data_IF_875807923728
#
_entry.id   IF_875807923728
#
_cell.length_a   1.000
_cell.length_b   1.000
_cell.length_c   1.000
_cell.angle_alpha   90.00
_cell.angle_beta   90.00
_cell.angle_gamma   90.00
#
_symmetry.space_group_name_H-M   'P 1'
#
loop_
_entity.id
_entity.type
_entity.pdbx_description
1 polymer ?
#
# COMPACT_ATOMS: atom_id res chain seq x y z
N UNK A 1 -31.48 -3.84 -4.83
CA UNK A 1 -30.41 -2.50 -4.60
C UNK A 1 -29.99 -2.70 -5.65
N UNK A 2 -30.18 -1.07 -6.09
CA UNK A 2 -29.73 -0.77 -7.55
C UNK A 2 -28.84 0.07 -7.26
N UNK A 3 -27.15 -0.27 -7.40
CA UNK A 3 -26.32 0.85 -7.45
C UNK A 3 -26.64 1.72 -8.65
N UNK A 4 -26.83 2.80 -8.11
CA UNK A 4 -27.27 4.34 -8.66
C UNK A 4 -25.52 4.63 -9.24
N UNK A 5 -24.96 3.85 -10.41
CA UNK A 5 -24.11 4.37 -11.32
C UNK A 5 -24.03 5.99 -10.78
N UNK A 6 -22.78 6.59 -10.19
CA UNK A 6 -22.40 7.90 -10.46
C UNK A 6 -22.43 7.99 -12.19
N UNK A 7 -23.50 9.33 -12.64
CA UNK A 7 -23.52 9.87 -13.78
C UNK A 7 -22.23 10.99 -13.41
N UNK A 8 -20.50 10.98 -13.38
CA UNK A 8 -19.58 11.81 -13.64
C UNK A 8 -19.95 12.46 -14.67
N UNK A 9 -20.42 14.02 -14.69
CA UNK A 9 -20.92 14.77 -15.55
C UNK A 9 -19.35 14.37 -16.68
N UNK A 10 -19.61 14.89 -18.23
CA UNK A 10 -18.49 14.59 -18.49
C UNK A 10 -17.26 15.92 -18.43
N UNK A 11 -16.05 15.66 -18.52
CA UNK A 11 -15.05 16.73 -17.90
C UNK A 11 -15.69 17.82 -18.46
N UNK A 12 -15.89 19.26 -18.21
CA UNK A 12 -16.36 20.27 -19.05
C UNK A 12 -14.70 20.82 -19.68
N UNK A 13 -14.41 20.94 -20.79
CA UNK A 13 -13.20 21.30 -21.53
C UNK A 13 -12.52 22.44 -20.77
N UNK A 14 -11.23 22.52 -20.63
CA UNK A 14 -10.27 23.54 -19.81
C UNK A 14 -10.61 24.75 -20.49
N UNK A 15 -11.47 25.75 -20.66
CA UNK A 15 -11.45 26.93 -20.69
C UNK A 15 -10.04 27.33 -20.59
N UNK A 16 -9.44 27.94 -22.01
CA UNK A 16 -8.08 28.51 -21.76
C UNK A 16 -8.20 30.30 -21.69
N UNK A 17 -7.50 30.19 -20.72
CA UNK A 17 -7.09 32.25 -20.14
C UNK A 17 -6.59 33.05 -21.13
N UNK A 18 -7.32 33.79 -21.30
CA UNK A 18 -6.99 34.60 -22.46
C UNK A 18 -6.93 34.27 -24.00
N UNK A 19 -8.02 33.50 -24.51
CA UNK A 19 -8.29 32.57 -25.72
C UNK A 19 -8.62 34.02 -26.69
N UNK A 20 -9.43 34.96 -26.16
CA UNK A 20 -9.82 35.67 -26.95
C UNK A 20 -8.48 36.62 -27.81
N UNK A 21 -7.77 37.34 -26.93
CA UNK A 21 -6.57 38.06 -26.50
C UNK A 21 -5.66 37.22 -27.83
N UNK A 22 -5.54 35.86 -27.38
CA UNK A 22 -4.98 35.09 -28.32
C UNK A 22 -5.07 35.11 -29.86
N UNK A 23 -6.66 34.81 -30.40
CA UNK A 23 -7.32 34.82 -31.24
C UNK A 23 -7.54 35.93 -32.04
N UNK A 24 -7.37 37.27 -31.20
CA UNK A 24 -7.18 38.43 -31.98
C UNK A 24 -5.73 38.67 -32.57
N UNK A 25 -4.97 38.13 -31.85
CA UNK A 25 -3.59 38.09 -32.41
C UNK A 25 -3.07 36.86 -33.25
N UNK A 26 -3.76 36.13 -33.33
CA UNK A 26 -3.88 34.61 -34.31
C UNK A 26 -3.16 35.36 -35.76
N UNK A 27 -4.09 36.52 -36.23
CA UNK A 27 -3.91 37.05 -37.64
C UNK A 27 -2.70 37.69 -38.06
N UNK A 28 -2.06 38.58 -36.67
CA UNK A 28 -0.81 38.84 -36.75
C UNK A 28 0.16 38.30 -37.94
N UNK A 29 1.01 38.85 -38.96
CA UNK A 29 1.90 38.47 -39.47
C UNK A 29 3.57 38.12 -38.70
N UNK A 30 3.96 38.92 -37.30
CA UNK A 30 4.39 38.60 -36.81
C UNK A 30 3.97 39.67 -35.08
N UNK A 31 4.37 38.04 -33.99
CA UNK A 31 4.37 38.52 -32.87
C UNK A 31 5.81 39.91 -32.53
N UNK A 32 5.18 40.85 -31.32
CA UNK A 32 6.17 40.95 -30.39
C UNK A 32 6.82 40.25 -29.53
N UNK A 33 8.20 40.16 -29.03
CA UNK A 33 8.61 39.02 -27.98
C UNK A 33 7.74 39.36 -26.55
N UNK A 34 7.22 40.72 -26.11
CA UNK A 34 6.32 40.80 -25.02
C UNK A 34 4.93 39.85 -25.39
N UNK A 35 4.28 40.10 -26.37
CA UNK A 35 3.26 39.56 -26.42
C UNK A 35 3.47 37.77 -26.39
N UNK A 36 4.40 37.08 -26.90
CA UNK A 36 4.84 35.66 -26.65
C UNK A 36 5.24 35.26 -25.48
N UNK A 37 6.11 36.32 -24.86
CA UNK A 37 6.16 35.76 -23.31
C UNK A 37 4.95 36.03 -21.96
N UNK A 38 3.97 37.13 -22.72
CA UNK A 38 2.55 36.73 -22.01
C UNK A 38 2.09 36.19 -22.24
N UNK A 39 1.49 35.75 -23.33
CA UNK A 39 0.48 34.44 -23.80
C UNK A 39 1.71 32.96 -22.92
N UNK A 40 2.79 33.16 -23.38
CA UNK A 40 3.74 31.50 -22.44
C UNK A 40 3.15 31.50 -21.10
N UNK A 41 3.41 33.01 -20.11
CA UNK A 41 3.21 32.75 -18.58
C UNK A 41 1.90 32.45 -18.35
N UNK A 42 1.11 32.98 -19.42
CA UNK A 42 -0.70 33.05 -18.76
C UNK A 42 -0.77 31.49 -18.99
N UNK A 43 -0.32 30.60 -19.99
CA UNK A 43 -0.25 29.03 -20.43
C UNK A 43 0.18 28.15 -19.49
N UNK A 44 1.63 28.55 -19.24
CA UNK A 44 2.64 27.82 -17.75
C UNK A 44 1.67 27.71 -16.16
N UNK A 45 1.15 29.48 -16.41
CA UNK A 45 0.79 29.21 -14.96
C UNK A 45 -1.09 28.88 -14.79
N UNK A 46 -1.73 29.09 -16.16
CA UNK A 46 -2.79 28.11 -15.47
C UNK A 46 -2.39 26.74 -15.72
N UNK A 47 -1.43 25.82 -16.47
CA UNK A 47 -1.15 24.74 -16.98
C UNK A 47 -0.71 23.80 -15.66
N UNK A 48 0.20 24.92 -14.09
CA UNK A 48 0.54 24.54 -13.02
C UNK A 48 -1.01 24.69 -11.82
N UNK A 49 -1.92 24.99 -12.26
CA UNK A 49 -3.29 25.39 -11.48
C UNK A 49 -3.92 24.10 -12.29
N UNK A 50 -4.00 23.42 -13.31
CA UNK A 50 -4.67 22.56 -13.65
C UNK A 50 -3.98 21.51 -13.04
N UNK A 51 -2.60 20.94 -13.25
CA UNK A 51 -1.98 19.83 -12.29
C UNK A 51 -2.06 20.03 -10.52
N UNK A 52 -2.57 20.73 -10.13
CA UNK A 52 -2.38 21.08 -8.71
C UNK A 52 -3.98 20.67 -8.64
N UNK A 53 -4.68 20.81 -9.20
CA UNK A 53 -6.25 20.57 -9.07
C UNK A 53 -6.24 19.15 -9.14
N UNK A 54 -5.68 18.68 -10.39
CA UNK A 54 -5.55 17.29 -10.81
C UNK A 54 -4.92 16.43 -9.64
N UNK A 55 -3.68 16.71 -9.36
CA UNK A 55 -3.35 15.93 -8.15
C UNK A 55 -4.06 15.76 -6.94
N UNK A 56 -5.14 16.31 -6.36
CA UNK A 56 -5.73 16.71 -5.39
C UNK A 56 -7.20 15.80 -5.33
N UNK A 57 -7.42 15.79 -6.36
CA UNK A 57 -8.96 15.06 -6.81
C UNK A 57 -8.01 13.46 -6.66
N UNK A 58 -6.99 13.48 -7.55
CA UNK A 58 -6.41 11.78 -7.27
C UNK A 58 -6.33 11.39 -5.69
N UNK A 59 -5.93 12.19 -5.00
CA UNK A 59 -4.95 11.98 -3.83
C UNK A 59 -6.49 11.50 -3.31
N UNK A 60 -6.96 12.45 -3.11
CA UNK A 60 -8.67 12.51 -2.54
C UNK A 60 -9.56 11.15 -2.37
N UNK A 61 -9.56 10.89 -4.05
CA UNK A 61 -9.67 8.86 -4.29
C UNK A 61 -9.23 8.08 -4.08
N UNK A 62 -7.46 8.20 -3.96
CA UNK A 62 -6.74 7.40 -3.24
C UNK A 62 -7.06 7.39 -1.78
N UNK A 63 -6.78 8.11 -0.98
CA UNK A 63 -7.03 8.30 0.45
C UNK A 63 -8.51 7.30 0.55
N UNK A 64 -9.49 7.70 -0.16
CA UNK A 64 -10.65 7.49 -0.04
C UNK A 64 -11.22 5.66 -0.46
N UNK A 65 -10.01 5.30 -1.24
CA UNK A 65 -9.90 4.37 -1.38
C UNK A 65 -9.40 3.25 -0.30
N UNK A 66 -8.16 3.36 -0.19
CA UNK A 66 -7.57 3.04 0.86
C UNK A 66 -8.25 3.37 2.67
N UNK A 67 -9.11 4.09 2.94
CA UNK A 67 -9.44 4.09 3.93
C UNK A 67 -10.42 2.78 3.59
N UNK A 68 -11.49 3.19 2.86
CA UNK A 68 -12.52 1.72 2.35
C UNK A 68 -11.70 0.05 2.57
N UNK A 69 -10.36 -0.05 1.86
CA UNK A 69 -9.92 -1.13 1.95
C UNK A 69 -9.53 -1.58 2.87
N UNK A 70 -8.66 -0.72 4.17
CA UNK A 70 -8.63 -0.75 5.37
C UNK A 70 -9.45 -0.91 6.38
N UNK A 71 -10.84 -0.75 6.06
CA UNK A 71 -11.61 -1.05 6.92
C UNK A 71 -12.26 -2.17 6.38
N UNK A 72 -12.25 -2.59 4.97
CA UNK A 72 -13.11 -3.90 4.94
C UNK A 72 -11.41 -5.41 5.07
N UNK A 73 -10.55 -4.88 5.19
CA UNK A 73 -9.53 -6.03 4.98
C UNK A 73 -8.61 -5.25 5.80
N UNK A 74 -8.27 -4.35 6.88
CA UNK A 74 -7.52 -3.98 7.61
C UNK A 74 -7.31 -5.49 9.15
N UNK A 75 -8.30 -6.06 9.04
CA UNK A 75 -7.80 -7.25 9.65
C UNK A 75 -7.60 -8.40 8.34
N UNK A 76 -5.71 -8.44 8.67
CA UNK A 76 -5.28 -9.76 7.18
C UNK A 76 -6.01 -10.73 7.05
N UNK A 77 -6.78 -10.68 5.39
CA UNK A 77 -7.15 -11.64 5.09
C UNK A 77 -7.14 -12.65 5.64
N UNK A 78 -5.95 -13.30 5.80
CA UNK A 78 -5.61 -14.29 6.71
C UNK A 78 -5.79 -14.52 8.28
N UNK A 79 -6.99 -14.61 8.52
CA UNK A 79 -7.87 -15.48 9.33
C UNK A 79 -6.99 -16.91 10.01
N UNK A 80 -6.24 -17.15 10.33
CA UNK A 80 -5.82 -18.65 10.62
C UNK A 80 -7.08 -18.73 11.54
N UNK A 81 -7.92 -19.34 10.57
CA UNK A 81 -8.56 -20.92 10.18
C UNK A 81 -7.84 -21.80 11.10
N UNK A 82 -7.35 -22.20 12.41
CA UNK A 82 -6.75 -22.97 12.94
C UNK A 82 -8.11 -23.07 13.86
N UNK A 83 -9.49 -24.07 13.93
CA UNK A 83 -10.07 -24.77 14.44
C UNK A 83 -9.29 -25.36 15.82
N UNK A 84 -11.10 -25.23 16.93
CA UNK A 84 -10.94 -26.57 17.94
C UNK A 84 -10.74 -26.21 19.33
N UNK A 85 -11.52 -25.87 20.23
CA UNK A 85 -12.01 -27.22 21.31
C UNK A 85 -11.22 -28.14 21.72
N UNK A 86 -10.63 -27.65 22.77
CA UNK A 86 -10.13 -29.13 23.53
C UNK A 86 -8.90 -28.95 24.00
N UNK A 87 -7.97 -28.39 25.03
CA UNK A 87 -7.79 -29.10 26.21
C UNK A 87 -6.69 -28.43 27.01
N UNK A 88 -7.61 -28.18 28.19
CA UNK A 88 -6.16 -27.60 29.17
C UNK A 88 -5.24 -28.97 29.23
N UNK A 89 -4.05 -29.28 29.26
CA UNK A 89 -3.08 -29.65 29.78
C UNK A 89 -1.97 -29.71 28.96
N UNK A 90 -1.18 -28.78 29.05
CA UNK A 90 0.47 -29.09 28.77
C UNK A 90 1.56 -27.48 29.64
N UNK A 91 2.05 -28.21 30.63
CA UNK A 91 3.11 -27.12 31.20
C UNK A 91 4.27 -26.63 30.27
N UNK A 92 4.19 -26.38 29.32
CA UNK A 92 5.65 -25.68 28.86
C UNK A 92 5.18 -23.85 28.55
N UNK A 93 5.09 -23.22 29.20
CA UNK A 93 6.01 -21.66 29.15
C UNK A 93 5.56 -20.60 28.36
N UNK A 94 4.25 -20.70 28.30
CA UNK A 94 4.07 -18.78 28.21
C UNK A 94 4.10 -18.24 29.15
N UNK A 95 4.89 -17.65 28.99
CA UNK A 95 5.58 -16.27 30.03
C UNK A 95 4.16 -15.31 29.08
N UNK A 96 3.27 -15.19 30.35
CA UNK A 96 2.90 -13.75 29.92
C UNK A 96 3.40 -12.74 30.82
N UNK A 97 4.29 -11.73 29.74
CA UNK A 97 4.92 -10.80 30.18
C UNK A 97 3.83 -9.76 29.76
N UNK A 98 3.99 -8.44 30.80
CA UNK A 98 2.60 -7.48 30.60
C UNK A 98 3.18 -6.72 29.73
N UNK A 99 2.23 -6.16 29.01
CA UNK A 99 2.42 -5.06 28.18
C UNK A 99 1.97 -5.54 26.14
N UNK A 100 0.60 -5.49 25.95
CA UNK A 100 0.44 -5.30 24.81
C UNK A 100 1.34 -6.87 23.77
N UNK A 101 -0.16 -7.76 22.79
CA UNK A 101 -0.07 -8.08 21.58
C UNK A 101 0.86 -8.55 20.91
N UNK A 102 1.63 -10.00 21.57
CA UNK A 102 1.58 -10.83 20.73
C UNK A 102 1.94 -12.30 21.23
N UNK A 103 0.73 -12.95 21.34
CA UNK A 103 1.50 -14.34 22.18
C UNK A 103 2.70 -14.76 21.51
N UNK A 104 4.00 -14.71 22.54
CA UNK A 104 5.06 -14.94 22.33
C UNK A 104 5.48 -16.60 22.63
N UNK A 105 5.14 -16.93 21.07
CA UNK A 105 5.44 -18.79 20.73
C UNK A 105 7.26 -19.02 20.91
N UNK A 106 7.52 -19.75 21.65
CA UNK A 106 8.83 -20.61 21.96
C UNK A 106 9.19 -21.56 20.98
N UNK A 107 9.80 -21.69 20.22
CA UNK A 107 10.75 -22.53 19.42
C UNK A 107 10.05 -23.97 20.29
N UNK A 108 10.01 -24.76 19.49
CA UNK A 108 9.56 -26.54 20.13
C UNK A 108 10.24 -27.14 20.38
N UNK A 109 11.35 -27.06 19.15
CA UNK A 109 12.82 -27.44 19.53
C UNK A 109 12.91 -27.95 21.16
N UNK A 110 13.58 -28.83 21.47
CA UNK A 110 13.75 -29.61 22.70
C UNK A 110 15.24 -28.84 23.23
N UNK A 111 14.71 -27.83 24.65
CA UNK A 111 15.51 -27.06 24.84
C UNK A 111 16.09 -25.57 24.08
N UNK A 112 15.16 -25.23 23.48
CA UNK A 112 15.32 -23.92 22.57
C UNK A 112 14.89 -22.80 22.90
N UNK A 113 15.39 -21.79 23.75
CA UNK A 113 14.58 -20.61 24.25
C UNK A 113 14.35 -19.62 23.44
N UNK A 114 14.82 -19.73 22.04
CA UNK A 114 14.82 -18.67 20.88
C UNK A 114 12.47 -18.73 20.33
N UNK A 115 12.65 -17.69 20.41
CA UNK A 115 11.17 -16.82 19.28
C UNK A 115 11.01 -17.83 18.22
N UNK A 116 10.09 -18.71 18.10
CA UNK A 116 9.16 -19.42 17.04
C UNK A 116 9.30 -18.22 15.78
N UNK A 117 9.56 -18.46 14.65
CA UNK A 117 9.35 -17.96 13.35
C UNK A 117 7.69 -17.54 13.12
N UNK A 118 7.44 -16.78 12.46
CA UNK A 118 5.22 -16.60 12.10
C UNK A 118 5.41 -17.83 11.36
N UNK A 119 4.18 -18.19 11.39
CA UNK A 119 3.43 -19.33 10.95
C UNK A 119 4.22 -20.40 10.91
N UNK A 120 5.03 -20.93 11.83
CA UNK A 120 5.94 -21.95 11.98
C UNK A 120 6.02 -21.60 14.00
N UNK A 121 6.20 -23.16 14.17
CA UNK A 121 6.34 -23.40 15.71
C UNK A 121 7.85 -23.57 15.82
N UNK A 122 9.15 -23.27 15.02
CA UNK A 122 9.96 -23.34 15.15
C UNK A 122 11.34 -22.10 14.75
N UNK A 123 12.44 -21.79 15.85
CA UNK A 123 12.96 -20.65 14.85
C UNK A 123 14.05 -20.85 13.64
N UNK A 124 14.45 -19.94 13.32
CA UNK A 124 15.12 -20.23 12.03
C UNK A 124 16.55 -21.19 12.28
N UNK A 125 16.90 -21.85 13.24
CA UNK A 125 17.80 -22.80 13.25
C UNK A 125 17.23 -24.05 13.28
N UNK A 126 16.26 -24.31 13.93
CA UNK A 126 15.15 -25.47 13.78
C UNK A 126 13.90 -26.13 13.05
N UNK A 127 14.27 -24.59 11.89
CA UNK A 127 13.39 -24.66 11.23
C UNK A 127 12.84 -26.43 10.26
N UNK A 128 14.28 -26.38 9.98
CA UNK A 128 14.27 -28.42 9.12
C UNK A 128 13.89 -29.49 10.01
N UNK A 129 13.56 -29.31 11.25
CA UNK A 129 12.49 -29.78 12.07
C UNK A 129 11.16 -30.33 11.78
N UNK A 130 10.87 -28.84 11.16
CA UNK A 130 9.11 -29.03 10.97
C UNK A 130 8.81 -29.74 10.08
N UNK A 131 7.69 -30.55 10.08
CA UNK A 131 7.66 -31.92 8.63
C UNK A 131 6.43 -30.95 7.33
N UNK A 132 5.96 -29.67 7.88
CA UNK A 132 5.47 -29.56 6.80
C UNK A 132 6.03 -28.27 6.30
N UNK A 133 7.36 -27.50 6.68
CA UNK A 133 7.93 -26.72 6.13
C UNK A 133 8.49 -27.09 4.85
N UNK A 134 8.31 -26.31 3.81
CA UNK A 134 9.16 -26.48 2.06
C UNK A 134 10.21 -25.57 1.79
N UNK A 135 10.00 -24.36 2.57
CA UNK A 135 10.59 -23.15 1.91
C UNK A 135 12.28 -23.09 2.20
N UNK A 136 12.89 -23.66 3.27
CA UNK A 136 14.17 -23.60 3.79
C UNK A 136 14.70 -25.00 3.83
N UNK A 137 16.05 -24.98 2.89
CA UNK A 137 17.05 -26.19 2.84
C UNK A 137 18.07 -26.57 3.52
N UNK A 138 18.09 -27.22 3.99
CA UNK A 138 19.77 -27.13 4.64
C UNK A 138 20.94 -27.07 3.87
N UNK A 139 21.89 -26.67 3.89
CA UNK A 139 22.61 -26.45 3.43
C UNK A 139 23.66 -27.71 2.93
N UNK A 140 23.66 -28.13 1.77
CA UNK A 140 24.33 -29.07 1.52
C UNK A 140 25.84 -29.09 0.98
N UNK A 141 26.40 -27.86 0.98
CA UNK A 141 27.62 -27.77 0.67
C UNK A 141 28.58 -28.03 2.08
N UNK A 142 29.56 -29.55 1.92
CA UNK A 142 30.16 -29.26 2.84
C UNK A 142 31.60 -28.65 3.05
N UNK A 143 31.67 -27.49 3.55
CA UNK A 143 32.73 -27.02 3.85
C UNK A 143 33.84 -28.12 4.09
N UNK A 144 34.68 -28.42 3.09
CA UNK A 144 35.67 -29.37 3.08
C UNK A 144 37.17 -28.16 3.86
N UNK A 145 37.41 -28.83 5.21
CA UNK A 145 39.02 -28.41 5.25
C UNK A 145 40.33 -29.25 4.94
#
# INVERSE_FOLDING_TARGET
>A
MVELGSTSSPPRPVTVNGADEDAALAKSRFLTRKEVLQRRLRRVRQLTRCYRTHYWALMEELRSKYRNYSWTYGKSPFKEDHNNEGDNNNPNGVVTGVGGGDDIVRCRFSGCKTKAMAMTIYCHAHILSDSKQKLYQGCKAVAKK
#
